data_IF_674491049314
#
_entry.id   IF_674491049314
#
_cell.length_a   1.000
_cell.length_b   1.000
_cell.length_c   1.000
_cell.angle_alpha   90.00
_cell.angle_beta   90.00
_cell.angle_gamma   90.00
#
_symmetry.space_group_name_H-M   'P 1'
#
loop_
_entity.id
_entity.type
_entity.pdbx_description
1 polymer ?
#
# COMPACT_ATOMS: atom_id res chain seq x y z
N UNK A 1 -2.61 -16.73 16.91
CA UNK A 1 -3.39 -15.98 16.04
C UNK A 1 -3.27 -16.25 14.86
N UNK A 2 -4.58 -15.79 14.04
CA UNK A 2 -4.46 -16.13 12.55
C UNK A 2 -4.14 -14.66 12.13
N UNK A 3 -3.01 -14.35 11.54
CA UNK A 3 -2.55 -13.46 11.03
C UNK A 3 -3.54 -12.50 9.40
N UNK A 4 -3.67 -12.06 9.56
CA UNK A 4 -4.74 -11.86 8.09
C UNK A 4 -4.25 -10.16 7.64
N UNK A 5 -4.00 -10.10 6.23
CA UNK A 5 -3.99 -8.94 5.22
C UNK A 5 -4.85 -9.10 4.36
N UNK A 6 -6.13 -7.86 3.57
CA UNK A 6 -7.14 -7.76 2.87
C UNK A 6 -6.24 -6.65 1.84
N UNK A 7 -6.35 -7.03 0.82
CA UNK A 7 -6.08 -6.05 -0.24
C UNK A 7 -7.55 -5.46 -1.18
N UNK A 8 -7.24 -4.27 -0.75
CA UNK A 8 -8.57 -3.73 -2.19
C UNK A 8 -8.32 -3.33 -3.36
N UNK A 9 -8.06 -4.02 -4.37
CA UNK A 9 -7.67 -3.82 -5.74
C UNK A 9 -8.70 -3.61 -6.73
N UNK A 10 -8.23 -2.80 -7.36
CA UNK A 10 -8.83 -2.40 -9.01
C UNK A 10 -8.73 -1.29 -9.69
N UNK A 11 -9.07 -1.39 -10.80
CA UNK A 11 -8.76 -0.34 -11.83
C UNK A 11 -9.11 1.51 -11.21
N UNK A 12 -8.28 2.10 -11.57
CA UNK A 12 -9.13 3.94 -11.39
C UNK A 12 -10.24 3.85 -11.30
N UNK A 13 -10.66 4.68 -10.48
CA UNK A 13 -12.12 5.13 -10.17
C UNK A 13 -13.07 3.57 -9.55
N UNK A 14 -12.77 2.49 -9.43
CA UNK A 14 -13.85 1.38 -9.08
C UNK A 14 -13.95 1.24 -8.35
N UNK A 15 -13.81 2.05 -7.27
CA UNK A 15 -14.59 2.27 -5.69
C UNK A 15 -14.01 2.00 -4.12
N UNK A 16 -12.24 1.88 -5.00
CA UNK A 16 -11.79 0.84 -3.83
C UNK A 16 -11.59 1.92 -2.53
N UNK A 17 -11.22 2.90 -2.41
CA UNK A 17 -11.78 3.81 -1.53
C UNK A 17 -12.57 3.92 -0.56
N UNK A 18 -13.74 3.74 -1.45
CA UNK A 18 -15.15 3.52 -0.70
C UNK A 18 -15.12 1.97 0.51
N UNK A 19 -14.84 1.23 -0.58
CA UNK A 19 -14.50 -0.39 -0.19
C UNK A 19 -14.19 -0.44 1.26
N UNK A 20 -13.25 0.07 0.58
CA UNK A 20 -11.78 0.27 2.26
C UNK A 20 -12.31 1.19 3.16
N UNK A 21 -13.03 2.03 3.04
CA UNK A 21 -13.81 2.85 4.52
C UNK A 21 -15.09 2.10 5.05
N UNK A 22 -15.96 1.42 4.11
CA UNK A 22 -16.75 0.71 4.77
C UNK A 22 -16.31 -0.47 5.44
N UNK A 23 -15.14 -1.12 4.65
CA UNK A 23 -14.18 -1.74 5.69
C UNK A 23 -13.94 -1.72 7.25
N UNK A 24 -13.42 -0.58 7.08
CA UNK A 24 -12.70 -0.06 8.28
C UNK A 24 -14.04 0.24 9.50
N UNK A 25 -14.96 1.18 8.89
CA UNK A 25 -16.42 1.46 9.97
C UNK A 25 -16.69 0.33 10.46
N UNK A 26 -17.09 -1.26 9.70
CA UNK A 26 -17.34 -2.43 10.33
C UNK A 26 -16.32 -3.02 10.96
N UNK A 27 -15.43 -3.11 11.21
CA UNK A 27 -14.04 -3.82 11.86
C UNK A 27 -14.47 -3.07 13.32
N UNK A 28 -14.33 -1.65 12.56
CA UNK A 28 -14.66 -0.52 14.21
C UNK A 28 -15.26 -1.09 14.65
N UNK A 29 -16.76 -0.55 14.42
CA UNK A 29 -17.78 -1.75 14.84
C UNK A 29 -17.94 -2.37 15.86
N UNK A 30 -17.32 -3.74 15.01
CA UNK A 30 -17.01 -4.59 15.58
C UNK A 30 -15.63 -4.65 17.45
N UNK A 31 -15.44 -4.03 17.12
CA UNK A 31 -14.08 -3.88 18.27
C UNK A 31 -12.74 -4.61 17.84
N UNK A 32 -13.06 -5.05 16.54
CA UNK A 32 -11.60 -5.17 15.97
C UNK A 32 -10.39 -4.52 16.06
N UNK A 33 -9.27 -5.21 16.25
CA UNK A 33 -7.88 -4.59 15.68
C UNK A 33 -7.76 -4.63 14.76
N UNK A 34 -7.17 -3.45 13.88
CA UNK A 34 -6.63 -3.21 12.72
C UNK A 34 -5.89 -2.46 12.30
N UNK A 35 -5.13 -2.46 11.33
CA UNK A 35 -4.22 -1.13 10.66
C UNK A 35 -4.35 -0.92 9.28
N UNK A 36 -4.52 0.03 9.36
CA UNK A 36 -4.77 0.97 7.26
C UNK A 36 -3.89 1.41 6.91
N UNK A 37 -3.35 0.60 5.65
CA UNK A 37 -2.49 1.07 5.05
C UNK A 37 -3.04 1.81 3.22
N UNK A 38 -2.14 2.46 2.92
CA UNK A 38 -2.61 2.64 1.60
C UNK A 38 -1.15 2.53 0.52
N UNK A 39 -1.42 1.76 -0.43
CA UNK A 39 -0.28 1.99 -1.33
C UNK A 39 -0.06 2.89 -2.54
N UNK A 40 1.00 3.64 -3.12
CA UNK A 40 2.23 3.40 -2.42
C UNK A 40 1.95 4.09 -0.92
N UNK A 41 2.85 4.01 -0.18
CA UNK A 41 2.28 4.62 1.40
C UNK A 41 2.95 6.37 1.57
N UNK A 42 3.19 7.01 0.51
CA UNK A 42 3.77 8.15 -0.04
C UNK A 42 4.20 9.34 1.13
N UNK A 43 3.86 9.18 2.93
CA UNK A 43 4.10 9.58 3.99
C UNK A 43 5.53 9.35 4.65
N UNK A 44 5.69 8.49 3.72
CA UNK A 44 7.20 7.52 4.54
C UNK A 44 8.17 7.17 3.80
N UNK A 45 9.74 7.95 4.32
CA UNK A 45 11.26 7.93 3.69
C UNK A 45 10.95 6.40 2.50
N UNK A 46 10.47 4.94 3.14
CA UNK A 46 10.48 4.01 2.24
C UNK A 46 9.76 4.44 0.65
N UNK A 47 9.07 5.59 0.88
CA UNK A 47 8.30 5.72 -0.55
C UNK A 47 9.38 6.99 -1.74
N UNK A 48 10.50 7.32 -1.04
CA UNK A 48 11.42 8.18 -1.95
C UNK A 48 11.46 8.17 -3.50
N UNK A 49 11.50 6.87 -3.76
CA UNK A 49 12.07 6.47 -4.94
C UNK A 49 10.32 6.52 -5.98
N UNK A 50 9.55 5.82 -5.12
CA UNK A 50 8.46 5.80 -5.93
C UNK A 50 7.89 7.25 -6.16
N UNK A 51 7.45 8.53 -5.17
CA UNK A 51 7.31 9.58 -5.13
C UNK A 51 8.45 10.62 -6.34
N UNK A 52 9.81 10.12 -6.23
CA UNK A 52 10.47 10.78 -7.58
C UNK A 52 10.39 10.19 -8.88
N UNK A 53 9.99 9.13 -8.87
CA UNK A 53 9.36 8.28 -10.07
C UNK A 53 7.78 8.99 -10.53
N UNK A 54 6.70 9.39 -9.36
CA UNK A 54 5.29 9.74 -10.02
C UNK A 54 5.64 11.19 -10.14
N UNK A 55 6.55 12.45 -9.60
CA UNK A 55 6.91 13.16 -10.23
C UNK A 55 7.27 14.20 -11.50
N UNK A 56 7.55 13.04 -11.68
CA UNK A 56 8.84 13.23 -13.18
C UNK A 56 10.60 13.81 -13.40
N UNK A 57 10.35 13.29 -11.74
CA UNK A 57 12.12 13.53 -11.47
C UNK A 57 13.21 12.66 -12.45
N UNK A 58 12.25 11.63 -12.76
CA UNK A 58 13.87 10.73 -13.53
C UNK A 58 13.61 11.01 -14.93
N UNK A 59 12.82 12.14 -15.44
CA UNK A 59 12.38 12.08 -16.72
C UNK A 59 10.52 12.65 -17.17
N UNK A 60 10.17 13.70 -18.00
CA UNK A 60 9.36 14.05 -18.43
C UNK A 60 8.50 12.85 -19.66
N UNK A 61 9.45 12.17 -20.37
CA UNK A 61 9.48 11.40 -21.48
C UNK A 61 8.94 10.07 -20.58
N UNK A 62 7.78 9.62 -21.19
CA UNK A 62 7.01 8.06 -20.61
C UNK A 62 8.30 6.59 -20.87
N UNK A 63 9.21 6.77 -21.55
CA UNK A 63 10.28 5.72 -22.26
C UNK A 63 11.06 5.99 -21.10
N UNK A 64 11.61 7.15 -20.51
CA UNK A 64 12.33 7.66 -19.74
C UNK A 64 12.90 6.23 -18.52
N UNK A 65 11.60 6.16 -17.98
CA UNK A 65 11.63 4.82 -17.24
C UNK A 65 11.37 3.76 -17.42
N UNK A 66 11.93 2.32 -17.71
CA UNK A 66 11.49 0.89 -18.68
C UNK A 66 10.19 0.55 -16.88
N UNK A 67 9.18 -0.43 -16.74
CA UNK A 67 8.67 -0.78 -16.63
C UNK A 67 9.05 -1.74 -15.45
N UNK A 68 10.48 -2.00 -15.53
CA UNK A 68 11.31 -2.95 -14.83
C UNK A 68 11.57 -2.02 -13.75
N UNK A 69 12.02 -1.19 -13.72
CA UNK A 69 12.54 -0.18 -13.17
C UNK A 69 11.47 0.72 -12.21
N UNK A 70 10.46 0.91 -13.00
CA UNK A 70 9.64 1.70 -12.04
C UNK A 70 8.54 0.61 -11.16
N UNK A 71 8.53 -0.83 -11.43
CA UNK A 71 7.97 -1.98 -10.61
C UNK A 71 8.65 -1.88 -9.42
N UNK A 72 9.85 -2.20 -9.73
CA UNK A 72 11.00 -2.11 -8.53
C UNK A 72 10.73 -0.99 -7.26
N UNK A 73 10.77 0.46 -7.57
CA UNK A 73 10.21 1.04 -7.21
C UNK A 73 8.68 1.36 -6.05
N UNK A 74 7.94 0.37 -6.50
CA UNK A 74 6.58 0.23 -6.26
C UNK A 74 6.77 -0.86 -4.72
N UNK A 75 7.47 -1.60 -5.88
CA UNK A 75 7.93 -3.09 -4.80
C UNK A 75 9.18 -2.96 -3.68
N UNK A 76 10.14 -1.67 -3.64
CA UNK A 76 10.78 -1.23 -2.38
C UNK A 76 9.94 -0.33 -1.43
N UNK A 77 9.12 -0.27 -1.90
CA UNK A 77 8.23 0.74 -1.18
C UNK A 77 7.11 -0.16 -0.12
N UNK A 78 7.00 -1.23 -1.00
CA UNK A 78 5.96 -2.69 -0.12
C UNK A 78 7.18 -3.43 0.80
N UNK A 79 7.99 -3.15 0.48
CA UNK A 79 9.16 -4.48 1.06
C UNK A 79 9.61 -3.90 2.72
N UNK A 80 10.08 -1.99 2.35
CA UNK A 80 11.12 -1.31 2.94
C UNK A 80 9.28 -0.86 4.43
N UNK A 81 8.61 -0.43 3.78
CA UNK A 81 7.02 -0.18 4.80
C UNK A 81 7.16 -0.89 5.91
N UNK A 82 6.82 -2.58 5.33
CA UNK A 82 6.62 -3.93 5.91
C UNK A 82 7.67 -3.94 6.91
N UNK A 83 8.94 -3.77 6.13
CA UNK A 83 10.43 -4.00 7.43
C UNK A 83 10.07 -3.10 8.43
N UNK A 84 10.14 -1.99 8.41
CA UNK A 84 10.41 -0.23 9.10
C UNK A 84 9.26 0.03 9.49
N UNK A 85 7.58 -0.60 9.74
CA UNK A 85 6.68 -0.08 9.76
C UNK A 85 5.60 -1.12 10.55
N UNK A 86 4.43 -1.76 9.66
CA UNK A 86 3.83 -2.27 9.78
C UNK A 86 4.17 -3.70 9.99
N UNK A 87 5.23 -4.26 10.01
CA UNK A 87 5.16 -5.75 10.18
C UNK A 87 4.74 -5.96 11.76
N UNK A 88 5.10 -5.22 12.85
CA UNK A 88 4.94 -5.43 14.44
C UNK A 88 3.49 -5.68 14.35
N UNK A 89 2.61 -5.18 13.62
CA UNK A 89 0.83 -5.08 13.65
C UNK A 89 0.51 -6.48 13.32
N UNK A 90 1.06 -6.73 12.22
CA UNK A 90 0.42 -7.87 11.52
C UNK A 90 1.48 -9.18 12.47
N UNK A 91 2.42 -9.21 12.81
CA UNK A 91 2.82 -10.36 13.92
C UNK A 91 2.14 -10.04 15.27
N UNK A 92 1.96 -9.09 15.71
CA UNK A 92 0.87 -9.06 17.22
C UNK A 92 -0.67 -9.19 16.39
N UNK A 93 -0.85 -9.74 15.11
CA UNK A 93 -2.48 -10.23 14.59
C UNK A 93 -3.33 -9.12 14.54
N UNK A 94 -3.01 -8.03 14.10
CA UNK A 94 -3.92 -7.08 13.65
C UNK A 94 -4.86 -7.27 12.42
N UNK A 95 -5.54 -7.21 11.91
CA UNK A 95 -5.99 -7.35 10.59
C UNK A 95 -5.38 -5.92 9.88
N UNK A 96 -4.66 -6.52 8.50
CA UNK A 96 -4.01 -5.67 7.76
C UNK A 96 -4.79 -5.52 6.55
N UNK A 97 -5.53 -4.03 6.64
CA UNK A 97 -5.94 -3.75 5.08
C UNK A 97 -5.38 -2.62 4.27
N UNK A 98 -5.32 -2.91 3.33
CA UNK A 98 -4.48 -2.24 2.33
C UNK A 98 -5.05 -1.98 1.19
N UNK A 99 -5.16 -0.32 1.31
CA UNK A 99 -5.67 0.00 -0.79
C UNK A 99 -4.77 -0.06 -1.43
N UNK A 100 -4.89 -1.43 -2.01
CA UNK A 100 -3.62 -1.92 -2.89
C UNK A 100 -2.98 -2.78 -2.22
N UNK A 101 -1.75 -3.48 -2.83
CA UNK A 101 -0.72 -4.37 -2.75
C UNK A 101 -0.39 -4.27 -3.78
N UNK A 102 0.01 -6.10 -4.12
CA UNK A 102 0.72 -5.92 -5.10
C UNK A 102 -0.35 -6.63 -6.00
N UNK A 103 -0.49 -6.11 -7.13
CA UNK A 103 -0.88 -6.74 -8.51
C UNK A 103 -0.51 -7.19 -8.94
N UNK A 104 -1.07 -8.59 -9.30
CA UNK A 104 -0.22 -9.66 -10.22
C UNK A 104 -0.17 -9.37 -11.36
#
# INVERSE_FOLDING_TARGET
MKKTLIAIDGLDASGKRTQTNLLIDYLAKKGAGFRHLSFPTYDGDYSSLVNLYLSGAFGEDPETVNAYAASSFFAMDRYSSYMLDWRKDYDEGKIIIANRYTTA
#
